data_IF_959516638595
#
_entry.id   IF_959516638595
#
_cell.length_a   1.000
_cell.length_b   1.000
_cell.length_c   1.000
_cell.angle_alpha   90.00
_cell.angle_beta   90.00
_cell.angle_gamma   90.00
#
_symmetry.space_group_name_H-M   'P 1'
#
loop_
_entity.id
_entity.type
_entity.pdbx_description
1 polymer ?
#
# COMPACT_ATOMS: atom_id res chain seq x y z
N UNK A 1 -6.80 8.58 10.62
CA UNK A 1 -6.31 8.15 10.34
C UNK A 1 -5.78 8.04 9.12
N UNK A 2 -4.74 8.11 8.48
CA UNK A 2 -4.58 8.07 6.87
C UNK A 2 -3.89 6.56 6.34
N UNK A 3 -4.61 6.36 5.11
CA UNK A 3 -4.15 5.09 4.51
C UNK A 3 -3.19 4.63 5.39
N UNK A 4 -1.61 5.33 4.84
CA UNK A 4 -0.04 4.93 5.27
C UNK A 4 -0.43 4.73 7.16
N UNK A 5 -0.84 5.41 7.63
CA UNK A 5 -1.14 4.96 9.45
C UNK A 5 -1.65 2.95 9.05
N UNK A 6 -2.53 2.99 8.76
CA UNK A 6 -3.45 1.46 8.44
C UNK A 6 -2.14 0.76 7.97
N UNK A 7 -1.42 0.93 7.18
CA UNK A 7 -0.63 0.17 6.09
C UNK A 7 0.90 0.12 7.91
N UNK A 8 1.07 1.07 8.20
CA UNK A 8 2.46 0.83 9.52
C UNK A 8 1.82 0.12 10.06
N UNK A 9 0.40 0.24 11.02
CA UNK A 9 0.06 -0.33 12.03
C UNK A 9 -0.34 -1.58 11.84
N UNK A 10 -1.17 -2.16 10.23
CA UNK A 10 -1.25 -3.65 9.94
C UNK A 10 -0.10 -4.08 9.79
N UNK A 11 1.02 -3.73 9.41
CA UNK A 11 2.25 -4.54 9.30
C UNK A 11 3.50 -4.13 10.20
N UNK A 12 2.96 -3.85 11.56
CA UNK A 12 3.77 -3.36 12.90
C UNK A 12 5.46 -2.75 12.93
N UNK A 13 5.57 -1.60 11.47
CA UNK A 13 6.30 -0.57 11.09
C UNK A 13 6.48 0.28 12.10
N UNK A 14 7.68 0.91 12.37
CA UNK A 14 7.81 2.07 12.77
C UNK A 14 7.55 3.30 12.64
N UNK A 15 7.50 3.34 11.17
CA UNK A 15 7.25 4.28 10.30
C UNK A 15 6.89 4.03 9.19
N UNK A 16 6.49 4.59 7.97
CA UNK A 16 6.17 4.42 6.50
C UNK A 16 7.64 4.49 6.02
N UNK A 17 8.59 4.88 6.57
CA UNK A 17 9.35 5.61 5.43
C UNK A 17 10.34 4.05 5.54
N UNK A 18 10.50 3.19 7.02
CA UNK A 18 10.85 2.20 7.42
C UNK A 18 10.46 1.15 6.23
N UNK A 19 8.97 0.86 6.77
CA UNK A 19 8.23 0.10 5.68
C UNK A 19 8.58 0.13 4.40
N UNK A 20 8.53 1.09 3.65
CA UNK A 20 8.92 1.15 2.56
C UNK A 20 10.28 1.00 1.87
N UNK A 21 11.46 1.13 2.73
CA UNK A 21 12.35 0.41 3.15
C UNK A 21 12.54 -0.82 2.81
N UNK A 22 11.58 -1.81 3.74
CA UNK A 22 11.73 -2.72 3.65
C UNK A 22 11.19 -3.76 2.14
N UNK A 23 10.25 -2.75 1.95
CA UNK A 23 9.87 -3.29 0.42
C UNK A 23 10.40 -2.55 -0.21
N UNK A 24 11.50 -1.83 -0.86
CA UNK A 24 11.95 -1.24 -1.97
C UNK A 24 12.15 -2.05 -3.07
N UNK A 25 12.83 -3.16 -2.78
CA UNK A 25 13.90 -4.06 -3.76
C UNK A 25 13.00 -5.40 -3.99
N UNK A 26 11.74 -5.62 -3.06
CA UNK A 26 10.64 -6.56 -3.12
C UNK A 26 10.08 -6.66 -4.26
N UNK A 27 9.39 -7.96 -5.05
CA UNK A 27 8.54 -7.84 -6.22
C UNK A 27 7.23 -7.74 -5.89
N UNK A 28 6.87 -7.10 -4.71
CA UNK A 28 5.87 -6.72 -3.98
C UNK A 28 5.54 -5.97 -2.70
N UNK A 29 4.80 -5.02 -2.30
CA UNK A 29 4.64 -4.25 -1.80
C UNK A 29 3.05 -4.53 -1.02
N UNK A 30 3.05 -3.99 0.60
CA UNK A 30 1.62 -3.63 0.78
C UNK A 30 0.90 -2.43 -0.21
N UNK A 31 0.12 -2.96 -0.03
CA UNK A 31 -0.99 -2.21 -0.88
C UNK A 31 -2.33 -1.55 -0.56
N UNK A 32 -3.12 -0.78 -0.77
CA UNK A 32 -4.24 -0.44 0.22
C UNK A 32 -5.26 0.54 -0.64
N UNK A 33 -6.54 -0.03 -0.56
CA UNK A 33 -7.53 0.55 -1.43
C UNK A 33 -8.23 1.91 -0.77
N UNK A 34 -7.57 3.35 -1.80
CA UNK A 34 -7.89 4.34 -1.48
C UNK A 34 -9.48 4.39 -1.23
N UNK A 35 -10.23 3.62 -1.75
CA UNK A 35 -11.94 4.28 -1.12
C UNK A 35 -12.27 3.32 0.52
N UNK A 36 -11.83 2.23 0.33
CA UNK A 36 -12.38 1.16 1.23
C UNK A 36 -11.34 1.10 2.48
N UNK A 37 -10.52 1.34 2.26
CA UNK A 37 -8.89 0.82 2.91
C UNK A 37 -8.85 -0.71 2.97
N UNK A 38 -9.24 -1.42 2.24
CA UNK A 38 -9.01 -2.82 2.36
C UNK A 38 -7.23 -2.99 2.44
N UNK A 39 -6.40 -3.58 2.58
CA UNK A 39 -5.30 -3.78 2.49
C UNK A 39 -5.21 -5.37 1.78
N UNK A 40 -4.11 -5.08 0.85
CA UNK A 40 -3.48 -5.87 -0.26
C UNK A 40 -2.22 -5.94 -0.53
N UNK A 41 -1.43 -6.77 -1.38
CA UNK A 41 -0.04 -7.13 -1.72
C UNK A 41 -0.36 -6.80 -3.12
N UNK A 42 0.52 -5.55 -3.73
CA UNK A 42 0.78 -5.79 -5.18
C UNK A 42 2.33 -5.37 -5.70
N UNK A 43 2.59 -5.12 -6.98
CA UNK A 43 3.46 -4.82 -7.79
C UNK A 43 4.00 -3.43 -6.87
N UNK A 44 5.37 -3.00 -6.73
CA UNK A 44 5.74 -1.39 -6.13
C UNK A 44 4.87 -0.12 -6.95
N UNK A 45 4.85 -0.19 -8.18
CA UNK A 45 4.31 0.31 -9.28
C UNK A 45 2.97 0.61 -8.97
N UNK A 46 2.44 -0.33 -8.42
CA UNK A 46 0.83 -0.55 -8.57
C UNK A 46 -0.17 0.69 -8.40
N UNK A 47 -0.95 1.84 -9.19
CA UNK A 47 -1.22 2.96 -8.92
C UNK A 47 -2.84 2.44 -9.22
N UNK A 48 -3.31 1.75 -9.52
CA UNK A 48 -4.68 1.11 -10.22
C UNK A 48 -5.39 -0.21 -10.19
N UNK A 49 -4.80 -1.43 -8.59
CA UNK A 49 -4.84 -2.33 -8.34
C UNK A 49 -6.12 -2.64 -8.50
N UNK A 50 -7.31 -3.69 -8.75
CA UNK A 50 -7.75 -4.22 -8.55
C UNK A 50 -8.99 -4.34 -6.69
N UNK A 51 -9.90 -3.70 -6.08
CA UNK A 51 -9.98 -4.34 -4.84
C UNK A 51 -11.33 -5.59 -4.87
N UNK A 52 -11.30 -6.26 -4.20
CA UNK A 52 -12.33 -7.59 -4.11
C UNK A 52 -13.63 -7.21 -3.12
N UNK A 53 -13.16 -5.47 -2.67
CA UNK A 53 -14.35 -5.31 -0.96
C UNK A 53 -15.30 -4.51 -1.89
N UNK A 54 -14.63 -3.50 -2.59
CA UNK A 54 -15.38 -2.42 -3.60
C UNK A 54 -15.96 -2.57 -5.14
N UNK A 55 -15.21 -3.79 -5.52
CA UNK A 55 -14.91 -3.84 -6.76
C UNK A 55 -14.57 -2.87 -7.76
N UNK A 56 -13.55 -2.15 -7.56
CA UNK A 56 -13.50 -0.91 -8.37
C UNK A 56 -11.83 -0.96 -8.17
N UNK A 57 -10.93 -0.50 -9.43
CA UNK A 57 -9.68 -0.40 -9.46
C UNK A 57 -9.00 0.84 -8.59
N UNK A 58 -8.96 0.62 -7.18
CA UNK A 58 -8.69 1.49 -6.33
C UNK A 58 -7.43 1.60 -5.29
N UNK A 59 -6.60 0.12 -5.48
CA UNK A 59 -5.91 0.12 -4.74
C UNK A 59 -4.41 0.61 -4.93
N UNK A 60 -3.83 1.14 -4.55
CA UNK A 60 -2.51 1.68 -4.59
C UNK A 60 -1.38 1.02 -3.86
N UNK A 61 -0.32 0.72 -3.78
CA UNK A 61 1.05 0.33 -3.54
C UNK A 61 1.71 1.09 -2.50
N UNK A 62 2.03 0.82 -1.64
CA UNK A 62 2.99 1.75 -0.44
C UNK A 62 3.44 2.61 -1.21
N UNK A 63 4.38 2.46 -2.12
CA UNK A 63 5.70 3.23 -2.75
C UNK A 63 5.07 4.10 -3.76
N UNK A 64 3.88 3.69 -4.33
CA UNK A 64 2.97 4.88 -4.86
C UNK A 64 2.26 6.14 -3.68
N UNK A 65 1.53 5.75 -2.98
CA UNK A 65 1.39 6.13 -1.85
C UNK A 65 2.11 7.31 -0.99
N UNK A 66 3.62 7.06 -1.07
CA UNK A 66 4.76 7.54 -0.34
C UNK A 66 5.37 8.61 -1.86
N UNK A 67 4.80 8.57 -3.12
CA UNK A 67 5.17 9.14 -4.11
C UNK A 67 7.26 9.06 -4.46
N UNK A 68 7.19 7.52 -3.98
CA UNK A 68 8.26 6.91 -4.19
C UNK A 68 8.63 6.21 -5.76
N UNK A 69 8.12 5.98 -6.42
CA UNK A 69 7.84 5.49 -7.44
C UNK A 69 6.43 5.76 -8.31
#
# INVERSE_FOLDING_TARGET
MSLIDILVDEYDADSADKLAMEYMMDSICPAICTKCAAIYEYEPDCDAGWCGECNTNSVQSLLVLLYMI
#
